data_IF_744165921517
#
_entry.id   IF_744165921517
#
_cell.length_a   1.000
_cell.length_b   1.000
_cell.length_c   1.000
_cell.angle_alpha   90.00
_cell.angle_beta   90.00
_cell.angle_gamma   90.00
#
_symmetry.space_group_name_H-M   'P 1'
#
loop_
_entity.id
_entity.type
_entity.pdbx_description
1 polymer ?
#
# COMPACT_ATOMS: atom_id res chain seq x y z
N UNK A 1 97.63 -6.79 0.43
CA UNK A 1 97.20 -7.09 -1.57
C UNK A 1 96.09 -7.83 -1.75
N UNK A 2 95.40 -7.43 -2.70
CA UNK A 2 94.05 -7.70 -3.27
C UNK A 2 93.02 -7.76 -2.31
N UNK A 3 91.95 -7.03 -2.48
CA UNK A 3 91.01 -6.33 -2.08
C UNK A 3 89.95 -7.60 -2.54
N UNK A 4 88.86 -7.66 -1.76
CA UNK A 4 87.24 -8.79 -1.92
C UNK A 4 86.37 -7.53 -1.84
N UNK A 5 85.88 -7.25 -2.57
CA UNK A 5 84.38 -6.66 -2.82
C UNK A 5 83.48 -7.73 -2.94
N UNK A 6 82.71 -7.78 -1.57
CA UNK A 6 81.63 -8.63 -1.75
C UNK A 6 80.28 -7.51 -1.81
N UNK A 7 79.69 -7.74 -3.25
CA UNK A 7 78.28 -7.48 -4.17
C UNK A 7 77.69 -8.36 -2.84
N UNK A 8 76.55 -7.28 -2.22
CA UNK A 8 75.15 -7.15 -1.43
C UNK A 8 73.83 -7.12 -2.42
N UNK A 9 73.31 -8.39 -2.79
CA UNK A 9 72.17 -8.47 -3.79
C UNK A 9 71.20 -8.03 -2.67
N UNK A 10 70.49 -6.85 -2.67
CA UNK A 10 69.18 -6.99 -1.91
C UNK A 10 68.15 -7.36 -3.19
N UNK A 11 67.07 -8.69 -2.54
CA UNK A 11 65.84 -8.74 -2.76
C UNK A 11 65.08 -8.05 -2.29
N UNK A 12 65.10 -6.90 -2.92
CA UNK A 12 63.45 -6.54 -2.76
C UNK A 12 62.00 -7.37 -3.06
N UNK A 13 61.81 -8.29 -2.00
CA UNK A 13 60.25 -8.68 -2.09
C UNK A 13 59.43 -7.75 -2.02
N UNK A 14 58.94 -7.40 -2.75
CA UNK A 14 57.22 -6.46 -2.98
C UNK A 14 56.32 -7.05 -2.66
N UNK A 15 56.02 -6.92 -1.10
CA UNK A 15 54.80 -6.90 -0.58
C UNK A 15 53.63 -6.41 -0.89
N UNK A 16 53.00 -6.94 -2.10
CA UNK A 16 51.54 -6.81 -2.57
C UNK A 16 50.81 -5.58 -1.40
N UNK A 17 50.36 -4.88 -1.40
CA UNK A 17 49.26 -3.91 -0.54
C UNK A 17 48.20 -5.01 -1.13
N UNK A 18 47.79 -5.51 -1.00
CA UNK A 18 46.13 -5.76 -1.41
C UNK A 18 45.21 -4.27 -0.38
N UNK A 19 45.02 -3.73 -0.62
CA UNK A 19 44.07 -2.87 0.01
C UNK A 19 42.85 -3.70 0.47
N UNK A 20 42.18 -3.78 1.49
CA UNK A 20 40.91 -3.83 1.66
C UNK A 20 39.85 -3.64 0.72
N UNK A 21 39.70 -4.73 0.14
CA UNK A 21 38.34 -3.80 -0.47
C UNK A 21 37.02 -3.64 0.24
N UNK A 22 37.05 -2.27 0.22
CA UNK A 22 35.83 -1.68 1.41
C UNK A 22 34.83 -2.54 1.00
N UNK A 23 33.85 -3.24 1.67
CA UNK A 23 32.67 -3.75 1.29
C UNK A 23 31.94 -2.79 0.91
N UNK A 24 31.07 -2.83 0.06
CA UNK A 24 30.13 -1.99 -0.56
C UNK A 24 29.08 -2.00 0.14
N UNK A 25 27.94 -1.63 0.93
CA UNK A 25 26.87 -1.58 1.04
C UNK A 25 26.05 -0.78 0.47
N UNK A 26 24.22 -1.71 0.34
CA UNK A 26 23.28 -0.78 -0.03
C UNK A 26 22.25 -1.20 1.29
N UNK A 27 21.85 -0.09 1.93
CA UNK A 27 21.08 0.16 3.07
C UNK A 27 19.74 0.31 2.24
N UNK A 28 18.85 -0.91 2.38
CA UNK A 28 17.29 -0.53 1.85
C UNK A 28 16.44 -0.80 2.92
N UNK A 29 15.50 0.24 2.93
CA UNK A 29 14.28 0.13 4.04
C UNK A 29 12.89 -0.64 3.91
N UNK A 30 12.63 -1.40 4.08
CA UNK A 30 11.39 -2.12 4.32
C UNK A 30 9.59 -2.06 4.96
N UNK A 31 8.98 -1.87 4.53
CA UNK A 31 7.80 -1.76 5.21
C UNK A 31 7.06 -3.44 6.17
N UNK A 32 6.44 -3.21 7.20
CA UNK A 32 6.04 -4.14 7.51
C UNK A 32 6.71 -5.11 8.66
N UNK A 33 7.69 -4.09 8.94
CA UNK A 33 8.38 -5.11 10.35
C UNK A 33 8.97 -6.62 9.98
N UNK A 34 9.19 -6.64 8.98
CA UNK A 34 9.54 -7.96 8.73
C UNK A 34 10.47 -7.79 7.28
N UNK A 35 11.19 -8.54 6.18
CA UNK A 35 11.96 -8.69 5.55
C UNK A 35 11.42 -9.87 5.11
N UNK A 36 10.14 -10.66 3.88
CA UNK A 36 9.63 -11.33 3.47
C UNK A 36 10.76 -12.42 2.58
N UNK A 37 10.59 -13.58 2.50
CA UNK A 37 11.09 -14.63 2.42
C UNK A 37 11.51 -14.07 0.57
N UNK A 38 10.56 -13.67 0.18
CA UNK A 38 10.34 -13.98 -1.22
C UNK A 38 11.85 -12.34 -1.45
N UNK A 39 11.51 -11.16 -1.01
CA UNK A 39 12.88 -10.58 -0.49
C UNK A 39 13.88 -10.72 -0.11
N UNK A 40 13.71 -11.55 0.77
CA UNK A 40 15.36 -12.31 1.27
C UNK A 40 15.86 -13.19 0.30
N UNK A 41 15.20 -13.83 -0.79
CA UNK A 41 16.01 -14.27 -1.72
C UNK A 41 16.43 -13.81 -3.13
N UNK A 42 15.96 -12.50 -3.28
CA UNK A 42 16.29 -11.67 -4.06
C UNK A 42 17.51 -10.76 -3.71
N UNK A 43 17.37 -10.34 -2.47
CA UNK A 43 18.39 -10.09 -1.85
C UNK A 43 19.73 -10.91 -1.74
N UNK A 44 19.58 -12.30 -1.26
CA UNK A 44 20.55 -13.46 -1.44
C UNK A 44 21.02 -13.77 -2.98
N UNK A 45 20.38 -13.26 -4.36
CA UNK A 45 20.51 -13.49 -5.39
C UNK A 45 21.63 -12.53 -5.51
N UNK A 46 21.08 -11.02 -5.46
CA UNK A 46 21.58 -9.91 -5.62
C UNK A 46 23.47 -10.02 -4.62
N UNK A 47 23.29 -10.00 -3.84
CA UNK A 47 24.55 -10.98 -3.07
C UNK A 47 25.73 -11.81 -3.92
N UNK A 48 25.11 -12.42 -3.95
CA UNK A 48 25.65 -13.57 -4.47
C UNK A 48 26.59 -12.98 -6.18
N UNK A 49 25.60 -12.80 -6.83
CA UNK A 49 26.03 -11.82 -7.95
C UNK A 49 27.46 -10.79 -7.76
N UNK A 50 27.03 -9.67 -6.75
CA UNK A 50 28.05 -8.79 -6.32
C UNK A 50 29.23 -9.56 -4.91
N UNK A 51 30.18 -9.92 -5.38
CA UNK A 51 31.67 -10.28 -4.88
C UNK A 51 32.07 -9.72 -3.86
N UNK A 52 31.45 -9.03 -2.22
CA UNK A 52 32.13 -7.68 -1.68
C UNK A 52 30.54 -6.76 -1.04
N UNK A 53 29.95 -7.08 -2.02
CA UNK A 53 28.52 -6.27 -1.72
C UNK A 53 27.34 -6.83 -0.28
N UNK A 54 27.02 -6.48 0.36
CA UNK A 54 26.24 -6.41 1.45
C UNK A 54 25.20 -5.89 1.32
N UNK A 55 23.71 -6.30 1.85
CA UNK A 55 22.47 -5.53 1.70
C UNK A 55 22.28 -5.67 3.09
N UNK A 56 21.59 -4.52 3.86
CA UNK A 56 21.60 -4.12 4.94
C UNK A 56 20.09 -3.72 4.83
N UNK A 57 19.28 -4.53 4.96
CA UNK A 57 17.70 -4.63 4.75
C UNK A 57 17.45 -3.96 5.89
N UNK A 58 16.54 -3.38 6.36
CA UNK A 58 15.62 -2.81 7.64
C UNK A 58 14.44 -3.11 7.29
N UNK A 59 13.85 -3.55 8.43
CA UNK A 59 12.32 -3.93 8.37
C UNK A 59 11.94 -2.89 9.50
N UNK A 60 10.65 -1.69 9.13
CA UNK A 60 10.19 -1.27 10.36
C UNK A 60 8.80 -0.81 10.20
N UNK A 61 7.92 -0.84 11.12
CA UNK A 61 6.61 -1.41 10.86
C UNK A 61 5.93 0.32 10.31
N UNK A 62 5.05 -0.09 9.62
CA UNK A 62 4.00 0.19 8.45
C UNK A 62 3.95 2.10 8.93
N UNK A 63 3.79 2.02 10.21
CA UNK A 63 2.91 3.72 10.45
C UNK A 63 4.22 4.28 10.55
N UNK A 64 5.63 4.32 10.25
CA UNK A 64 6.87 4.73 10.59
C UNK A 64 8.08 4.74 9.33
N UNK A 65 7.64 3.83 8.42
CA UNK A 65 8.78 3.46 7.51
C UNK A 65 8.91 4.03 6.35
N UNK A 66 7.99 4.91 5.75
CA UNK A 66 7.79 5.92 4.66
C UNK A 66 8.53 7.13 5.29
N UNK A 67 8.08 7.56 6.87
CA UNK A 67 8.33 9.15 7.25
C UNK A 67 10.08 8.96 7.47
N UNK A 68 10.71 8.01 8.10
CA UNK A 68 11.88 7.24 8.32
C UNK A 68 12.37 7.52 6.96
N UNK A 69 12.22 6.98 6.15
CA UNK A 69 13.15 6.86 4.84
C UNK A 69 13.14 8.13 4.28
N UNK A 70 11.92 8.95 3.95
CA UNK A 70 11.99 10.56 3.62
C UNK A 70 12.67 11.74 4.97
N UNK A 71 12.34 11.08 5.85
CA UNK A 71 13.37 12.19 6.94
C UNK A 71 14.72 11.55 6.66
N UNK A 72 16.21 10.58 6.38
CA UNK A 72 17.29 10.00 6.12
C UNK A 72 17.40 11.19 4.55
N UNK A 73 16.67 11.02 4.01
CA UNK A 73 17.01 11.71 2.35
C UNK A 73 16.95 13.32 2.28
N UNK A 74 16.01 13.60 3.48
CA UNK A 74 16.06 15.35 3.76
C UNK A 74 17.02 16.12 4.53
N UNK A 75 17.47 14.44 5.55
CA UNK A 75 18.86 14.95 6.52
C UNK A 75 20.10 15.16 5.28
N UNK A 76 20.13 14.23 3.87
CA UNK A 76 21.27 14.39 3.31
C UNK A 76 22.06 13.50 3.26
N UNK A 77 21.22 11.84 4.71
CA UNK A 77 21.80 10.83 4.41
C UNK A 77 20.90 9.59 3.85
N UNK A 78 20.55 9.80 2.73
CA UNK A 78 19.69 9.04 2.31
C UNK A 78 19.93 7.22 1.88
N UNK A 79 19.18 6.67 2.22
CA UNK A 79 18.47 4.93 1.91
C UNK A 79 19.35 4.53 0.85
N UNK A 80 19.89 4.11 -0.27
CA UNK A 80 19.90 3.20 -1.51
C UNK A 80 18.55 3.14 -1.95
N UNK A 81 17.30 2.12 -1.58
CA UNK A 81 16.14 2.08 -1.85
C UNK A 81 15.12 2.15 -0.57
N UNK A 82 14.05 2.43 -1.09
CA UNK A 82 12.79 1.64 0.09
C UNK A 82 11.75 1.86 -0.70
N UNK A 83 11.05 0.85 0.57
CA UNK A 83 9.48 0.68 0.12
C UNK A 83 8.56 2.07 0.77
N UNK A 84 7.95 2.32 -0.83
CA UNK A 84 7.33 3.77 -0.77
C UNK A 84 6.02 3.78 -0.98
N UNK A 85 4.78 4.27 -0.21
CA UNK A 85 3.79 4.05 -1.24
C UNK A 85 3.52 4.88 -2.77
N UNK A 86 2.90 4.41 -3.22
CA UNK A 86 3.21 4.83 -4.76
C UNK A 86 2.52 6.17 -4.60
N UNK A 87 1.47 6.51 -4.18
CA UNK A 87 0.83 8.16 -3.15
C UNK A 87 1.76 9.00 -3.40
N UNK A 88 3.27 8.96 -2.81
CA UNK A 88 4.50 9.57 -1.93
C UNK A 88 5.41 9.94 -3.08
N UNK A 89 5.60 9.05 -4.09
CA UNK A 89 6.54 9.45 -5.79
C UNK A 89 6.55 10.86 -5.71
N UNK A 90 5.20 11.26 -6.28
CA UNK A 90 4.93 12.61 -6.82
C UNK A 90 5.99 13.78 -5.87
N UNK A 91 5.76 13.45 -4.41
CA UNK A 91 5.99 14.67 -3.92
C UNK A 91 8.05 14.14 -3.46
N UNK A 92 8.31 12.77 -3.48
CA UNK A 92 9.54 12.69 -3.60
C UNK A 92 10.08 13.07 -4.88
N UNK A 93 9.73 13.09 -6.00
CA UNK A 93 10.71 13.36 -7.23
C UNK A 93 10.65 14.77 -7.32
N UNK A 94 9.63 15.76 -6.94
CA UNK A 94 9.52 17.23 -6.83
C UNK A 94 10.43 18.12 -5.67
N UNK A 95 10.51 17.13 -4.76
CA UNK A 95 11.39 17.31 -4.15
C UNK A 95 13.17 16.66 -4.46
N UNK A 96 13.27 16.23 -5.26
CA UNK A 96 14.57 16.04 -5.95
C UNK A 96 15.68 15.09 -4.91
N UNK A 97 14.52 14.09 -3.98
CA UNK A 97 14.98 13.00 -3.34
C UNK A 97 15.44 11.86 -3.80
N UNK A 98 14.37 11.43 -4.81
CA UNK A 98 14.50 9.93 -5.40
C UNK A 98 15.02 10.45 -7.47
N UNK A 99 15.36 9.63 -7.28
CA UNK A 99 15.72 9.13 -9.29
C UNK A 99 14.70 8.60 -9.79
N UNK A 100 14.40 9.19 -11.40
CA UNK A 100 13.61 8.36 -12.12
C UNK A 100 14.00 6.44 -12.23
N UNK A 101 13.31 5.33 -12.83
CA UNK A 101 13.75 4.26 -12.98
C UNK A 101 13.35 3.79 -14.17
N UNK A 102 14.04 3.04 -14.96
CA UNK A 102 13.65 2.83 -16.36
C UNK A 102 13.07 1.14 -16.11
N UNK A 103 11.95 1.13 -16.60
CA UNK A 103 11.41 -0.14 -16.66
C UNK A 103 11.26 -0.56 -18.02
N UNK A 104 11.92 -1.68 -18.42
CA UNK A 104 11.68 -2.41 -20.01
C UNK A 104 10.29 -2.19 -20.39
N UNK A 105 10.76 -2.72 -21.84
CA UNK A 105 8.79 -2.34 -22.56
C UNK A 105 7.91 -3.70 -22.46
N UNK A 106 8.91 -4.86 -22.20
CA UNK A 106 8.45 -6.15 -22.17
C UNK A 106 7.91 -6.19 -20.45
N UNK A 107 8.79 -5.37 -19.34
CA UNK A 107 7.80 -5.74 -18.29
C UNK A 107 6.83 -4.99 -18.32
N UNK A 108 7.15 -3.85 -19.03
CA UNK A 108 5.97 -2.40 -18.68
C UNK A 108 4.82 -3.16 -19.28
N UNK A 109 4.67 -4.28 -20.32
CA UNK A 109 3.37 -4.63 -20.45
C UNK A 109 2.86 -5.65 -20.07
N UNK A 110 3.44 -6.04 -19.16
CA UNK A 110 2.78 -7.16 -17.51
C UNK A 110 2.04 -6.72 -16.57
N UNK A 111 2.66 -5.54 -16.58
CA UNK A 111 1.50 -4.79 -15.38
C UNK A 111 0.19 -4.79 -15.61
N UNK A 112 -0.82 -4.87 -14.28
CA UNK A 112 -2.27 -4.28 -14.75
C UNK A 112 -2.36 -3.34 -14.61
N UNK A 113 -3.85 -3.16 -16.07
CA UNK A 113 -4.14 -1.73 -16.04
C UNK A 113 -3.87 -0.67 -14.89
N UNK A 114 -3.55 0.76 -15.11
CA UNK A 114 -3.80 1.82 -14.17
C UNK A 114 -2.10 1.76 -13.50
N UNK A 115 -1.23 0.67 -13.26
CA UNK A 115 -0.39 0.09 -12.32
C UNK A 115 0.15 0.92 -12.85
N UNK A 116 1.07 1.59 -14.02
CA UNK A 116 2.10 2.09 -14.18
C UNK A 116 1.62 3.72 -14.12
N UNK A 117 0.61 4.25 -14.03
CA UNK A 117 0.43 5.71 -13.56
C UNK A 117 0.29 6.24 -12.29
N UNK A 118 0.78 5.15 -11.61
CA UNK A 118 0.44 5.65 -9.81
C UNK A 118 2.39 5.60 -9.83
N UNK A 119 3.07 5.25 -10.71
CA UNK A 119 4.34 5.61 -10.44
C UNK A 119 4.68 6.73 -11.20
N UNK A 120 4.00 7.10 -11.90
CA UNK A 120 4.66 7.58 -13.46
C UNK A 120 4.28 9.68 -12.80
N UNK A 121 5.09 10.42 -12.96
CA UNK A 121 4.70 11.98 -12.90
C UNK A 121 6.13 12.39 -13.49
N UNK A 122 5.09 14.14 -14.85
CA UNK A 122 6.43 14.98 -15.46
C UNK A 122 6.62 13.74 -16.46
N UNK A 123 6.28 12.40 -17.28
CA UNK A 123 6.64 11.92 -18.41
C UNK A 123 7.45 11.29 -17.90
N UNK A 124 7.88 10.89 -16.35
CA UNK A 124 9.32 9.48 -16.22
C UNK A 124 8.18 8.49 -14.83
N UNK A 125 8.86 7.35 -14.63
CA UNK A 125 8.39 6.46 -13.54
C UNK A 125 9.64 6.90 -12.47
N UNK A 126 8.93 7.21 -11.32
CA UNK A 126 9.66 6.94 -10.39
C UNK A 126 9.82 5.98 -9.16
N UNK A 127 9.28 4.74 -9.23
CA UNK A 127 9.49 3.53 -8.40
C UNK A 127 9.08 2.96 -9.35
N UNK A 128 9.67 1.38 -8.96
CA UNK A 128 9.28 -0.14 -9.43
C UNK A 128 7.93 -0.43 -9.03
N UNK A 129 6.82 -0.38 -9.11
CA UNK A 129 5.87 -0.73 -8.80
C UNK A 129 6.22 -2.47 -8.41
N UNK A 130 5.67 -2.63 -7.02
CA UNK A 130 6.20 -3.82 -6.11
C UNK A 130 5.21 -4.70 -5.20
N UNK A 131 4.03 -3.87 -4.75
CA UNK A 131 2.98 -4.26 -4.11
C UNK A 131 1.43 -3.89 -4.27
N UNK A 132 0.93 -4.77 -4.77
CA UNK A 132 -0.61 -4.21 -5.12
C UNK A 132 -1.89 -4.69 -4.60
N UNK A 133 -2.73 -3.83 -4.04
CA UNK A 133 -4.02 -4.27 -3.77
C UNK A 133 -5.21 -4.04 -3.74
N UNK A 134 -6.14 -4.31 -4.41
CA UNK A 134 -7.32 -4.03 -4.07
C UNK A 134 -8.31 -4.41 -2.58
N UNK A 135 -9.55 -3.78 -2.51
CA UNK A 135 -10.10 -4.27 -1.24
C UNK A 135 -11.35 -4.43 -1.34
N UNK A 136 -11.99 -5.71 -0.12
CA UNK A 136 -12.94 -6.30 0.00
C UNK A 136 -13.96 -6.10 0.99
N UNK A 137 -15.10 -6.69 1.22
CA UNK A 137 -15.77 -6.21 2.03
C UNK A 137 -16.06 -7.82 3.00
N UNK A 138 -15.39 -8.04 4.24
CA UNK A 138 -14.99 -9.62 5.27
C UNK A 138 -16.65 -9.83 5.94
N UNK A 139 -16.82 -10.53 5.94
CA UNK A 139 -18.39 -10.32 6.59
C UNK A 139 -18.44 -11.55 7.49
N UNK A 140 -18.18 -11.87 8.29
CA UNK A 140 -18.38 -12.73 9.79
C UNK A 140 -19.88 -13.40 9.67
N UNK A 141 -20.04 -14.69 9.28
CA UNK A 141 -21.31 -15.04 9.01
C UNK A 141 -21.94 -15.66 10.26
N UNK A 142 -21.33 -15.81 11.14
CA UNK A 142 -21.39 -16.38 12.86
C UNK A 142 -22.44 -15.39 13.43
N UNK A 143 -21.36 -13.84 13.39
CA UNK A 143 -22.85 -12.97 13.84
C UNK A 143 -23.94 -12.42 12.64
N UNK A 144 -23.80 -12.21 11.70
CA UNK A 144 -24.83 -12.41 11.31
C UNK A 144 -26.26 -13.41 11.48
N UNK A 145 -25.95 -14.73 11.46
CA UNK A 145 -26.69 -16.04 11.83
C UNK A 145 -27.08 -15.82 13.35
N UNK A 146 -26.47 -15.24 13.98
CA UNK A 146 -26.78 -14.87 15.50
C UNK A 146 -27.72 -13.43 15.29
N UNK A 147 -27.30 -12.81 14.76
CA UNK A 147 -28.33 -11.52 14.18
C UNK A 147 -29.90 -12.09 13.98
N UNK A 148 -29.81 -13.46 13.38
CA UNK A 148 -31.67 -13.55 12.63
C UNK A 148 -31.01 -13.30 11.08
N UNK A 149 -30.61 -13.19 10.38
CA UNK A 149 -30.01 -12.41 9.18
C UNK A 149 -29.48 -13.72 8.18
N UNK A 150 -29.66 -14.07 6.88
CA UNK A 150 -28.76 -15.06 6.60
C UNK A 150 -27.49 -14.59 5.99
N UNK A 151 -26.68 -15.28 5.76
CA UNK A 151 -25.11 -14.83 5.55
C UNK A 151 -25.45 -14.89 3.61
N UNK A 152 -25.59 -13.69 3.40
CA UNK A 152 -25.82 -13.36 1.84
C UNK A 152 -24.72 -11.93 1.71
N UNK A 153 -24.01 -12.11 0.65
CA UNK A 153 -23.30 -11.22 -0.14
C UNK A 153 -24.97 -9.69 -0.22
N UNK A 154 -23.79 -8.55 0.37
CA UNK A 154 -24.81 -7.31 0.47
C UNK A 154 -24.61 -6.86 -1.17
N UNK A 155 -25.44 -6.22 -1.72
CA UNK A 155 -25.32 -5.91 -3.41
C UNK A 155 -24.92 -3.85 -3.24
N UNK A 156 -25.66 -3.73 -2.54
CA UNK A 156 -25.97 -2.21 -2.18
C UNK A 156 -25.98 -1.78 -0.20
N UNK A 157 -25.25 -0.25 -0.25
CA UNK A 157 -24.64 -0.06 1.25
C UNK A 157 -25.87 -0.07 1.97
N UNK A 158 -27.32 0.20 1.62
CA UNK A 158 -28.34 0.03 2.02
C UNK A 158 -28.50 -1.46 2.87
N UNK A 159 -28.21 -3.03 1.61
CA UNK A 159 -28.03 -3.92 2.04
C UNK A 159 -26.77 -4.01 3.54
N UNK A 160 -25.77 -3.40 2.93
CA UNK A 160 -24.76 -3.21 3.81
C UNK A 160 -24.83 -3.12 5.44
N UNK A 161 -25.45 -1.87 5.57
CA UNK A 161 -26.06 -1.03 6.59
C UNK A 161 -27.02 -1.97 7.53
N UNK A 162 -28.01 -2.63 6.86
CA UNK A 162 -28.95 -3.33 7.21
C UNK A 162 -28.28 -4.26 8.13
N UNK A 163 -27.71 -4.93 7.13
CA UNK A 163 -26.64 -6.21 7.73
C UNK A 163 -25.62 -5.65 9.06
N UNK A 164 -25.10 -4.53 9.24
CA UNK A 164 -24.27 -4.00 10.27
C UNK A 164 -25.40 -3.81 11.14
N UNK A 165 -26.86 -2.78 10.80
CA UNK A 165 -27.67 -2.46 11.84
C UNK A 165 -28.28 -3.83 12.77
N UNK A 166 -28.63 -5.21 12.08
CA UNK A 166 -28.63 -6.39 12.89
C UNK A 166 -28.28 -6.87 13.38
N UNK A 167 -26.59 -6.71 13.32
CA UNK A 167 -25.56 -7.19 14.25
C UNK A 167 -25.57 -6.51 15.30
N UNK A 168 -25.64 -5.33 15.18
CA UNK A 168 -25.40 -4.19 16.24
C UNK A 168 -26.40 -4.41 17.22
N UNK A 169 -27.65 -4.24 16.52
CA UNK A 169 -28.86 -4.53 17.59
C UNK A 169 -29.33 -5.90 18.11
N UNK A 170 -28.91 -6.90 17.71
CA UNK A 170 -28.97 -8.17 17.96
C UNK A 170 -28.05 -8.76 18.66
N UNK A 171 -26.92 -8.72 18.64
CA UNK A 171 -25.72 -9.30 19.21
C UNK A 171 -25.08 -8.85 20.18
N UNK A 172 -23.83 -9.30 20.73
CA UNK A 172 -22.85 -8.36 21.33
C UNK A 172 -21.66 -7.51 20.53
N UNK A 173 -21.49 -7.80 19.33
CA UNK A 173 -20.49 -7.27 18.40
C UNK A 173 -21.11 -6.06 17.81
N UNK A 174 -20.63 -4.78 17.68
CA UNK A 174 -21.00 -3.77 16.57
C UNK A 174 -21.05 -4.56 15.53
N UNK A 175 -21.91 -3.58 14.02
CA UNK A 175 -22.29 -4.27 12.59
C UNK A 175 -21.04 -4.22 12.05
N UNK A 176 -20.37 -3.13 12.12
CA UNK A 176 -18.84 -3.07 11.37
C UNK A 176 -18.26 -2.35 12.03
N UNK A 177 -16.31 -2.51 11.25
CA UNK A 177 -15.53 -1.47 11.84
C UNK A 177 -15.25 -0.16 10.61
N UNK A 178 -15.35 0.65 11.85
CA UNK A 178 -14.86 1.99 10.97
C UNK A 178 -13.45 2.59 11.41
N UNK A 179 -12.79 2.50 10.21
CA UNK A 179 -11.51 3.60 10.81
C UNK A 179 -11.64 5.10 11.16
N UNK A 180 -11.31 5.78 12.16
CA UNK A 180 -11.55 7.21 11.62
C UNK A 180 -10.15 7.68 12.56
N UNK A 181 -9.07 7.04 12.75
CA UNK A 181 -8.04 7.44 13.35
C UNK A 181 -7.33 8.63 12.32
N UNK A 182 -6.56 9.20 12.71
CA UNK A 182 -5.73 10.74 11.34
C UNK A 182 -4.64 9.52 11.28
N UNK A 183 -4.82 8.63 10.09
CA UNK A 183 -3.66 7.65 9.11
C UNK A 183 -4.24 7.82 7.80
N UNK A 184 -3.43 7.04 6.87
CA UNK A 184 -3.89 6.74 5.74
C UNK A 184 -4.83 5.94 5.30
N UNK A 185 -4.86 4.72 6.20
CA UNK A 185 -5.98 3.79 6.46
C UNK A 185 -7.14 4.14 6.58
N UNK A 186 -7.62 5.62 7.29
CA UNK A 186 -9.30 5.84 7.25
C UNK A 186 -9.37 6.33 6.10
N UNK A 187 -8.45 7.61 5.27
CA UNK A 187 -8.71 7.71 4.22
C UNK A 187 -9.19 6.82 2.95
N UNK A 188 -8.24 5.87 3.17
CA UNK A 188 -8.19 4.56 2.48
C UNK A 188 -9.25 3.65 2.36
N UNK A 189 -10.28 3.21 3.29
CA UNK A 189 -11.78 2.83 3.78
C UNK A 189 -12.29 4.08 3.29
N UNK A 190 -12.63 5.01 3.43
CA UNK A 190 -13.27 6.09 3.33
C UNK A 190 -13.07 6.01 0.99
N UNK A 191 -11.81 5.88 0.99
CA UNK A 191 -12.28 6.15 -0.53
C UNK A 191 -12.66 5.14 -1.80
N UNK A 192 -12.75 3.44 -0.75
CA UNK A 192 -13.56 2.27 -1.66
C UNK A 192 -14.94 2.60 -1.48
N UNK A 193 -15.60 3.47 -0.40
CA UNK A 193 -16.93 3.74 -0.21
C UNK A 193 -17.34 5.14 -1.53
N UNK A 194 -16.53 5.59 -1.51
CA UNK A 194 -16.50 7.04 -2.51
C UNK A 194 -16.35 6.46 -3.87
N UNK A 195 -15.65 5.30 -4.41
CA UNK A 195 -15.65 4.73 -5.70
C UNK A 195 -16.28 3.70 -5.64
N UNK A 196 -17.34 3.17 -4.80
CA UNK A 196 -18.34 2.40 -4.65
C UNK A 196 -19.62 3.27 -5.28
N UNK A 197 -19.75 4.42 -5.18
CA UNK A 197 -20.48 5.41 -5.15
C UNK A 197 -20.14 6.74 -6.69
N UNK A 198 -18.90 6.15 -7.49
CA UNK A 198 -18.76 6.92 -8.45
C UNK A 198 -18.14 8.41 -8.70
N UNK A 199 -17.92 8.28 -7.23
CA UNK A 199 -17.40 9.70 -6.95
C UNK A 199 -15.48 9.60 -7.09
N UNK A 200 -15.18 10.85 -6.80
CA UNK A 200 -13.34 10.59 -7.52
C UNK A 200 -12.49 12.10 -6.18
N UNK A 201 -11.51 11.78 -5.81
CA UNK A 201 -10.71 12.94 -5.65
C UNK A 201 -10.52 14.62 -6.06
N UNK A 202 -10.12 13.91 -7.62
CA UNK A 202 -9.35 14.58 -8.83
C UNK A 202 -9.64 13.93 -9.95
N UNK A 203 -9.67 14.64 -10.72
CA UNK A 203 -9.64 13.95 -12.12
C UNK A 203 -7.97 13.61 -12.45
N UNK A 204 -7.83 12.62 -12.75
CA UNK A 204 -6.42 11.68 -12.87
C UNK A 204 -6.04 12.56 -14.34
N UNK A 205 -6.46 12.73 -15.20
CA UNK A 205 -5.82 13.85 -16.74
C UNK A 205 -5.45 15.27 -16.00
N UNK A 206 -6.64 15.90 -15.70
CA UNK A 206 -6.41 17.62 -15.50
C UNK A 206 -5.84 17.90 -14.38
N UNK A 207 -5.69 16.84 -12.96
CA UNK A 207 -5.75 17.44 -11.80
C UNK A 207 -6.56 18.05 -10.90
N UNK A 208 -7.36 18.18 -11.73
CA UNK A 208 -8.55 19.34 -11.05
C UNK A 208 -9.52 18.52 -10.02
N UNK A 209 -9.69 19.04 -8.67
CA UNK A 209 -10.49 18.49 -7.78
C UNK A 209 -11.16 18.38 -8.32
N UNK A 210 -12.29 16.76 -7.81
CA UNK A 210 -13.55 16.91 -7.81
C UNK A 210 -14.19 16.51 -6.76
N UNK A 211 -13.56 16.77 -5.27
CA UNK A 211 -14.01 15.87 -4.16
C UNK A 211 -15.19 16.72 -3.52
N UNK A 212 -15.35 17.46 -4.23
CA UNK A 212 -16.52 18.79 -3.88
C UNK A 212 -18.11 17.95 -4.71
N UNK A 213 -18.40 16.76 -4.61
CA UNK A 213 -19.90 16.56 -5.84
C UNK A 213 -20.72 15.83 -4.73
N UNK A 214 -21.71 15.69 -4.88
CA UNK A 214 -23.04 14.93 -4.67
C UNK A 214 -22.53 13.49 -4.22
N UNK A 215 -21.81 13.19 -4.86
CA UNK A 215 -21.52 11.39 -4.84
C UNK A 215 -20.38 11.44 -3.68
N UNK A 216 -19.55 12.49 -2.99
CA UNK A 216 -18.93 12.73 -1.88
C UNK A 216 -19.48 13.40 -0.66
N UNK A 217 -20.87 13.68 -0.73
CA UNK A 217 -21.60 14.44 0.24
C UNK A 217 -22.99 12.71 0.74
N UNK A 218 -22.78 12.41 -0.34
CA UNK A 218 -23.11 11.11 0.19
C UNK A 218 -22.28 10.01 0.48
N UNK A 219 -21.16 9.92 0.47
CA UNK A 219 -20.16 8.91 0.64
C UNK A 219 -20.37 9.43 2.32
N UNK A 220 -19.65 10.65 2.61
CA UNK A 220 -19.78 11.16 3.78
C UNK A 220 -20.84 10.91 4.68
N UNK A 221 -21.86 10.76 4.43
CA UNK A 221 -23.30 10.73 4.85
C UNK A 221 -23.61 9.46 5.44
N UNK A 222 -23.17 8.46 4.23
CA UNK A 222 -22.67 7.32 4.75
C UNK A 222 -21.56 6.35 5.65
N UNK A 223 -20.70 6.87 5.86
CA UNK A 223 -20.13 6.79 6.18
C UNK A 223 -20.10 7.16 7.78
N UNK A 224 -20.58 8.37 8.04
CA UNK A 224 -21.12 8.82 9.50
C UNK A 224 -22.20 7.83 9.95
N UNK A 225 -23.33 7.38 9.09
CA UNK A 225 -24.20 6.46 9.38
C UNK A 225 -23.54 5.05 9.89
N UNK A 226 -22.77 4.48 9.36
CA UNK A 226 -21.69 3.52 9.87
C UNK A 226 -21.40 3.72 10.96
N UNK A 227 -20.53 4.87 10.90
CA UNK A 227 -19.88 5.16 12.78
C UNK A 227 -20.91 4.75 13.69
N UNK A 228 -22.26 4.90 13.57
CA UNK A 228 -23.59 5.04 14.39
C UNK A 228 -23.87 3.48 14.91
N UNK A 229 -23.10 2.40 14.13
CA UNK A 229 -23.71 0.97 14.19
C UNK A 229 -21.89 0.47 14.41
N UNK A 230 -21.04 1.02 14.24
CA UNK A 230 -19.48 0.81 14.47
C UNK A 230 -18.98 0.16 16.25
N UNK A 231 -17.75 -0.30 16.25
CA UNK A 231 -17.08 -0.46 17.36
C UNK A 231 -16.69 1.53 17.76
N UNK A 232 -16.89 0.92 19.29
CA UNK A 232 -17.32 2.18 20.40
C UNK A 232 -16.00 3.35 19.98
N UNK A 233 -15.83 4.17 19.63
CA UNK A 233 -14.60 5.29 19.62
C UNK A 233 -13.51 4.90 18.57
N UNK A 234 -14.55 5.33 17.39
CA UNK A 234 -13.28 4.91 16.10
C UNK A 234 -12.36 5.85 15.62
N UNK A 235 -12.39 6.68 16.09
CA UNK A 235 -11.27 7.70 15.91
C UNK A 235 -10.03 7.16 16.74
N UNK A 236 -10.42 6.12 17.18
CA UNK A 236 -9.09 5.12 17.85
C UNK A 236 -8.34 4.32 16.80
N UNK A 237 -9.01 3.96 16.32
CA UNK A 237 -8.73 2.41 15.29
C UNK A 237 -8.41 3.08 13.77
N UNK A 238 -7.44 1.88 13.38
CA UNK A 238 -6.92 2.07 11.51
C UNK A 238 -6.96 0.63 11.55
N UNK A 239 -7.43 0.31 9.98
CA UNK A 239 -7.04 -1.08 9.91
C UNK A 239 -6.99 -2.39 10.72
N UNK A 240 -5.62 -2.04 10.96
CA UNK A 240 -4.86 -3.33 11.88
C UNK A 240 -5.51 -3.54 13.21
N UNK A 241 -5.73 -2.87 13.80
CA UNK A 241 -6.97 -2.37 15.15
C UNK A 241 -8.29 -3.19 14.68
N UNK A 242 -8.52 -2.78 13.55
CA UNK A 242 -9.92 -3.45 13.45
C UNK A 242 -9.92 -4.94 13.12
N UNK A 243 -8.81 -5.50 12.16
CA UNK A 243 -8.78 -6.54 12.10
C UNK A 243 -8.43 -7.79 13.54
N UNK A 244 -7.96 -7.15 14.38
CA UNK A 244 -7.75 -7.80 15.42
C UNK A 244 -9.59 -7.79 16.63
N UNK A 245 -10.41 -6.85 16.30
CA UNK A 245 -11.86 -6.76 16.06
C UNK A 245 -12.50 -7.81 15.82
N UNK A 246 -12.01 -7.99 14.93
CA UNK A 246 -12.82 -8.93 13.97
C UNK A 246 -12.49 -10.69 14.43
N UNK A 247 -11.47 -10.66 14.47
CA UNK A 247 -10.74 -11.66 15.02
C UNK A 247 -11.11 -12.43 16.45
N UNK A 248 -11.45 -11.52 17.48
CA UNK A 248 -12.05 -11.20 18.58
C UNK A 248 -13.90 -11.64 18.51
N UNK A 249 -14.03 -11.25 17.10
CA UNK A 249 -15.72 -11.37 17.48
C UNK A 249 -16.70 -10.18 17.67
N UNK A 250 -15.64 -8.92 17.96
CA UNK A 250 -16.23 -7.86 18.37
C UNK A 250 -16.83 -7.11 17.13
N UNK A 251 -16.49 -6.82 15.89
CA UNK A 251 -17.24 -6.78 15.24
C UNK A 251 -17.84 -7.43 13.64
N UNK A 252 -18.88 -7.43 13.00
CA UNK A 252 -19.77 -8.60 12.17
C UNK A 252 -18.75 -8.17 10.89
N UNK A 253 -18.55 -7.06 10.36
CA UNK A 253 -17.75 -6.82 9.02
C UNK A 253 -16.65 -5.95 8.95
N UNK A 254 -16.16 -5.86 8.19
CA UNK A 254 -14.87 -4.52 7.84
C UNK A 254 -14.16 -4.67 6.56
N UNK A 255 -14.01 -3.51 6.04
CA UNK A 255 -12.88 -3.70 4.63
C UNK A 255 -11.42 -4.29 4.67
N UNK A 256 -11.21 -4.87 3.97
CA UNK A 256 -9.58 -5.26 4.58
C UNK A 256 -9.03 -5.89 3.14
N UNK A 257 -8.10 -5.98 2.56
CA UNK A 257 -6.91 -6.46 1.81
C UNK A 257 -7.04 -8.28 1.70
N UNK A 258 -6.92 -8.58 0.51
CA UNK A 258 -6.71 -10.23 0.39
C UNK A 258 -5.62 -11.05 1.25
N UNK A 259 -4.91 -10.37 1.69
CA UNK A 259 -3.98 -10.95 2.76
C UNK A 259 -4.95 -11.25 4.08
N UNK A 260 -6.31 -10.60 4.36
CA UNK A 260 -7.00 -11.20 5.35
C UNK A 260 -7.30 -12.32 6.11
N UNK A 261 -7.20 -13.03 4.44
CA UNK A 261 -7.17 -14.70 5.04
C UNK A 261 -6.20 -15.23 5.70
N UNK A 262 -5.15 -14.56 5.04
CA UNK A 262 -3.79 -15.10 6.40
C UNK A 262 -4.01 -14.92 7.44
N UNK A 263 -4.58 -13.46 7.96
CA UNK A 263 -4.71 -12.82 9.34
C UNK A 263 -6.14 -13.20 10.01
N UNK A 264 -6.86 -13.75 9.74
CA UNK A 264 -8.45 -14.54 10.28
C UNK A 264 -8.31 -15.92 11.09
N UNK A 265 -8.54 -15.83 11.91
CA UNK A 265 -8.59 -16.70 12.60
C UNK A 265 -9.50 -18.01 12.26
N UNK A 266 -8.94 -18.98 11.95
CA UNK A 266 -9.64 -19.95 11.14
C UNK A 266 -10.83 -20.53 11.48
N UNK A 267 -11.41 -20.18 12.72
CA UNK A 267 -12.17 -21.10 13.14
C UNK A 267 -13.95 -19.63 12.89
N UNK A 268 -13.20 -18.50 12.36
CA UNK A 268 -14.51 -17.87 11.81
C UNK A 268 -15.29 -17.84 10.19
N UNK A 269 -16.89 -18.23 10.55
CA UNK A 269 -17.61 -18.49 9.16
C UNK A 269 -17.66 -17.30 8.49
N UNK A 270 -16.79 -17.18 7.11
CA UNK A 270 -16.56 -15.65 6.56
C UNK A 270 -16.75 -15.83 5.19
N UNK A 271 -17.49 -14.91 5.14
CA UNK A 271 -17.89 -14.39 3.10
C UNK A 271 -16.36 -13.47 3.09
N UNK A 272 -16.47 -13.29 1.79
CA UNK A 272 -15.86 -12.00 1.29
C UNK A 272 -16.52 -11.88 -0.06
N UNK A 273 -16.74 -10.39 0.26
CA UNK A 273 -17.54 -9.91 -1.08
C UNK A 273 -16.95 -8.52 -1.59
N UNK A 274 -17.17 -8.50 -3.03
CA UNK A 274 -16.74 -6.77 -3.71
C UNK A 274 -17.70 -5.93 -2.64
N UNK A 275 -16.89 -4.77 -2.70
CA UNK A 275 -17.80 -3.47 -1.79
C UNK A 275 -18.85 -3.30 -2.58
N UNK A 276 -20.16 -3.52 -1.56
CA UNK A 276 -21.06 -3.01 -2.33
C UNK A 276 -21.28 -1.50 -3.07
N UNK A 277 -21.79 -1.91 -4.17
CA UNK A 277 -22.64 -0.64 -4.89
C UNK A 277 -23.21 1.07 -3.50
N UNK A 278 -22.94 1.90 -3.90
CA UNK A 278 -23.53 2.79 -3.52
C UNK A 278 -24.62 3.46 -4.08
N UNK A 279 -25.59 4.28 -3.96
CA UNK A 279 -26.78 4.89 -4.66
C UNK A 279 -26.22 5.72 -5.97
N UNK A 280 -25.18 5.96 -6.01
CA UNK A 280 -24.92 7.10 -7.52
C UNK A 280 -23.90 5.98 -8.25
N UNK A 281 -23.55 5.15 -8.09
CA UNK A 281 -22.65 4.05 -8.46
C UNK A 281 -22.95 2.54 -8.22
N UNK A 282 -21.38 2.07 -9.21
CA UNK A 282 -21.60 0.10 -9.05
C UNK A 282 -20.57 -0.58 -8.26
N UNK A 283 -20.39 -1.25 -7.69
CA UNK A 283 -19.15 -1.79 -6.72
C UNK A 283 -18.02 -1.55 -7.67
N UNK A 284 -17.06 -0.71 -6.76
CA UNK A 284 -15.52 -0.44 -7.12
C UNK A 284 -14.93 -0.22 -5.65
N UNK A 285 -13.28 -0.37 -5.91
CA UNK A 285 -12.73 -0.62 -4.60
C UNK A 285 -11.41 0.40 -5.49
N UNK A 286 -10.64 0.56 -3.94
CA UNK A 286 -9.87 1.35 -4.11
C UNK A 286 -8.66 0.48 -4.65
N UNK A 287 -7.21 0.97 -5.74
CA UNK A 287 -6.44 0.53 -6.12
C UNK A 287 -5.31 1.32 -5.48
N UNK A 288 -4.34 0.37 -4.40
CA UNK A 288 -3.36 0.81 -3.71
C UNK A 288 -2.36 0.03 -4.41
N UNK A 289 -0.91 0.80 -4.71
CA UNK A 289 -0.12 0.59 -5.53
C UNK A 289 1.19 0.97 -4.48
N UNK A 290 2.23 0.08 -4.50
CA UNK A 290 3.34 0.52 -3.14
C UNK A 290 4.78 0.25 -4.10
N UNK A 291 5.96 0.59 -3.71
CA UNK A 291 6.72 1.15 -4.62
C UNK A 291 8.37 0.69 -4.15
N UNK A 292 9.07 0.14 -4.61
CA UNK A 292 10.83 0.54 -4.33
C UNK A 292 10.49 1.96 -5.09
N UNK A 293 11.46 2.60 -4.26
CA UNK A 293 12.01 3.55 -4.75
C UNK A 293 13.65 4.10 -4.47
N UNK A 294 14.39 4.65 -5.43
CA UNK A 294 15.49 4.90 -5.28
C UNK A 294 16.05 6.22 -5.14
N UNK A 295 16.80 6.26 -3.59
CA UNK A 295 17.00 7.53 -3.33
C UNK A 295 18.08 8.20 -4.21
N UNK A 296 17.96 9.66 -4.20
CA UNK A 296 19.19 10.13 -4.68
C UNK A 296 20.37 10.45 -3.88
N UNK A 297 21.78 10.42 -4.06
CA UNK A 297 22.64 10.85 -3.55
C UNK A 297 22.91 9.58 -2.54
N UNK A 298 22.46 8.79 -2.18
CA UNK A 298 23.07 7.48 -1.96
C UNK A 298 24.52 6.79 -1.93
N UNK A 299 25.11 6.09 -1.29
CA UNK A 299 26.76 5.47 -1.17
C UNK A 299 26.73 4.88 -2.72
N UNK A 300 25.85 3.98 -2.81
CA UNK A 300 25.82 3.05 -4.00
C UNK A 300 24.87 3.12 -4.79
N UNK A 301 24.19 4.00 -5.37
CA UNK A 301 23.00 4.48 -6.13
C UNK A 301 22.63 3.29 -7.14
N UNK A 302 23.63 3.01 -8.15
CA UNK A 302 23.70 1.61 -9.37
C UNK A 302 23.41 0.88 -9.23
N UNK A 303 24.11 0.16 -7.53
CA UNK A 303 23.83 -0.99 -7.12
C UNK A 303 22.56 -1.02 -6.18
N UNK A 304 21.71 -0.02 -5.76
CA UNK A 304 20.92 0.37 -5.47
C UNK A 304 19.49 -0.34 -6.43
N UNK A 305 19.70 0.98 -7.57
CA UNK A 305 19.13 0.79 -8.72
C UNK A 305 18.44 -0.79 -9.45
N UNK A 306 19.74 -1.49 -9.64
CA UNK A 306 19.60 -2.79 -9.90
C UNK A 306 18.71 -3.79 -8.60
N UNK A 307 19.10 -3.60 -7.59
CA UNK A 307 18.57 -4.19 -6.51
C UNK A 307 16.99 -3.80 -6.65
N UNK A 308 16.73 -2.48 -7.06
CA UNK A 308 15.40 -2.28 -7.04
C UNK A 308 14.50 -3.19 -8.02
N UNK A 309 15.60 -2.90 -9.12
CA UNK A 309 14.73 -3.57 -10.52
C UNK A 309 14.30 -5.30 -10.23
N UNK A 310 15.84 -6.12 -9.42
CA UNK A 310 15.70 -7.35 -9.39
C UNK A 310 14.56 -7.93 -8.51
N UNK A 311 14.42 -6.93 -7.05
CA UNK A 311 12.82 -6.76 -6.19
C UNK A 311 11.89 -7.03 -6.61
N UNK A 312 11.71 -6.08 -8.17
CA UNK A 312 10.56 -6.22 -9.08
C UNK A 312 10.32 -6.63 -10.22
N UNK A 313 11.12 -7.58 -10.85
CA UNK A 313 11.28 -8.75 -11.60
C UNK A 313 10.04 -9.41 -11.87
N UNK A 314 9.37 -10.11 -13.06
CA UNK A 314 8.16 -10.50 -13.22
C UNK A 314 8.26 -11.78 -11.90
N UNK A 315 9.36 -12.42 -12.24
CA UNK A 315 9.50 -13.89 -11.45
C UNK A 315 9.60 -13.50 -9.78
N UNK A 316 10.71 -12.92 -8.58
CA UNK A 316 10.33 -12.92 -7.90
C UNK A 316 9.18 -11.58 -6.96
N UNK A 317 8.59 -10.93 -8.27
CA UNK A 317 7.18 -10.33 -7.89
C UNK A 317 5.96 -11.22 -7.37
N UNK A 318 6.15 -12.35 -8.75
CA UNK A 318 5.07 -13.26 -8.51
C UNK A 318 5.16 -14.24 -7.04
N UNK A 319 6.55 -14.45 -6.54
CA UNK A 319 6.72 -15.10 -5.65
C UNK A 319 6.22 -14.40 -4.37
N UNK A 320 6.62 -13.02 -4.40
CA UNK A 320 6.04 -12.19 -3.88
C UNK A 320 4.54 -12.09 -3.39
N UNK A 321 3.64 -11.97 -4.28
CA UNK A 321 2.50 -11.76 -4.86
C UNK A 321 1.50 -12.86 -4.04
N UNK A 322 2.40 -13.97 -3.82
CA UNK A 322 1.41 -15.40 -3.92
C UNK A 322 1.90 -15.22 -2.22
N UNK A 323 3.13 -15.18 -1.44
CA UNK A 323 3.77 -15.18 -0.40
C UNK A 323 3.13 -14.63 0.62
N UNK A 324 2.51 -13.02 0.12
CA UNK A 324 2.20 -12.27 0.99
C UNK A 324 0.88 -12.13 0.76
N UNK A 325 0.09 -12.90 0.06
CA UNK A 325 -1.44 -12.47 -0.21
C UNK A 325 -1.84 -11.24 -1.30
N UNK A 326 -0.70 -10.87 -1.99
CA UNK A 326 -1.80 -10.17 -2.86
C UNK A 326 -2.27 -9.53 -3.65
N UNK A 327 -2.97 -8.49 -4.36
CA UNK A 327 -3.68 -8.52 -5.27
C UNK A 327 -2.35 -8.63 -6.52
N UNK A 328 -2.47 -10.14 -7.39
CA UNK A 328 -1.50 -9.63 -8.82
C UNK A 328 -1.42 -8.36 -9.24
N UNK A 329 -0.14 -7.49 -8.88
CA UNK A 329 0.32 -6.32 -9.97
C UNK A 329 0.75 -6.69 -11.38
N UNK A 330 1.19 -7.84 -11.68
CA UNK A 330 1.33 -7.73 -12.95
C UNK A 330 0.30 -9.63 -13.76
N UNK A 331 0.29 -9.57 -14.74
CA UNK A 331 -0.46 -10.27 -15.62
C UNK A 331 0.43 -11.44 -16.09
N UNK A 332 0.54 -12.39 -14.79
CA UNK A 332 1.53 -13.42 -14.99
C UNK A 332 0.84 -14.97 -15.69
N UNK A 333 1.61 -15.06 -17.02
CA UNK A 333 1.02 -16.43 -17.88
C UNK A 333 0.92 -17.49 -16.49
N UNK A 334 1.77 -17.43 -15.49
CA UNK A 334 1.18 -18.75 -14.53
C UNK A 334 0.03 -18.31 -13.84
N UNK A 335 -0.50 -17.48 -14.02
CA UNK A 335 -2.02 -17.02 -13.15
C UNK A 335 -2.79 -17.10 -13.74
N UNK A 336 -2.61 -17.35 -15.09
CA UNK A 336 -4.04 -17.67 -15.39
C UNK A 336 -4.38 -19.40 -15.40
N UNK A 337 -3.66 -20.20 -15.46
CA UNK A 337 -3.71 -21.66 -14.90
C UNK A 337 -3.37 -21.92 -13.03
N UNK A 338 -2.75 -21.21 -12.45
CA UNK A 338 -3.06 -21.24 -11.03
C UNK A 338 -4.40 -21.29 -10.33
N UNK A 339 -4.41 -22.85 -9.76
CA UNK A 339 -5.86 -22.58 -8.93
C UNK A 339 -6.00 -21.23 -7.89
N UNK A 340 -4.80 -20.98 -7.40
CA UNK A 340 -4.65 -20.27 -6.35
C UNK A 340 -5.46 -18.65 -6.55
N UNK A 341 -5.00 -18.21 -7.79
CA UNK A 341 -5.49 -17.41 -8.56
C UNK A 341 -7.34 -16.93 -8.82
N UNK A 342 -7.68 -18.47 -9.25
CA UNK A 342 -8.50 -18.87 -9.69
C UNK A 342 -10.00 -18.91 -9.26
N UNK A 343 -9.81 -19.13 -7.69
CA UNK A 343 -10.91 -19.57 -6.56
C UNK A 343 -11.80 -18.34 -6.80
N UNK A 344 -12.92 -18.23 -5.85
CA UNK A 344 -14.19 -17.52 -5.75
C UNK A 344 -13.42 -16.70 -5.03
N UNK A 345 -12.50 -16.89 -3.96
CA UNK A 345 -11.75 -15.92 -3.03
C UNK A 345 -10.71 -14.65 -4.00
N UNK A 346 -9.95 -15.30 -4.61
CA UNK A 346 -9.23 -14.34 -5.70
C UNK A 346 -10.31 -13.47 -6.45
N UNK A 347 -11.42 -13.90 -6.97
CA UNK A 347 -11.73 -13.14 -7.88
C UNK A 347 -12.50 -12.09 -7.13
N UNK A 348 -12.73 -11.76 -5.99
CA UNK A 348 -12.93 -10.85 -5.30
C UNK A 348 -12.58 -9.49 -5.50
N UNK A 349 -11.50 -10.32 -5.38
CA UNK A 349 -9.61 -8.82 -5.57
C UNK A 349 -9.39 -9.14 -7.22
N UNK A 350 -9.74 -9.52 -7.56
CA UNK A 350 -8.85 -9.36 -9.31
C UNK A 350 -10.07 -8.83 -10.52
N UNK A 351 -11.54 -9.31 -10.56
CA UNK A 351 -12.66 -8.52 -11.08
C UNK A 351 -12.76 -7.29 -10.91
N UNK A 352 -12.75 -6.21 -9.60
CA UNK A 352 -12.68 -5.24 -9.36
C UNK A 352 -11.57 -4.31 -10.26
N UNK A 353 -10.47 -4.81 -11.07
CA UNK A 353 -9.59 -4.05 -11.06
C UNK A 353 -9.57 -3.05 -11.91
N UNK A 354 -10.45 -3.39 -13.05
CA UNK A 354 -10.62 -3.02 -14.46
C UNK A 354 -11.85 -1.94 -13.81
N UNK A 355 -12.12 -1.59 -12.81
CA UNK A 355 -13.36 -0.86 -11.98
C UNK A 355 -12.77 0.41 -11.23
N UNK A 356 -11.86 -0.12 -10.09
CA UNK A 356 -11.45 0.49 -9.18
C UNK A 356 -10.73 1.66 -9.64
N UNK A 357 -10.93 2.75 -8.60
CA UNK A 357 -10.20 4.15 -8.85
C UNK A 357 -9.00 4.06 -8.07
N UNK A 358 -7.60 4.70 -8.61
CA UNK A 358 -6.20 4.87 -7.88
C UNK A 358 -6.58 5.73 -7.03
N UNK A 359 -5.53 5.51 -5.88
CA UNK A 359 -4.75 6.55 -4.53
C UNK A 359 -4.70 7.38 -5.41
N UNK A 360 -5.13 8.84 -4.96
CA UNK A 360 -4.49 10.00 -5.27
C UNK A 360 -3.68 10.38 -5.01
N UNK A 361 -2.74 11.00 -5.98
CA UNK A 361 -1.05 11.72 -6.11
C UNK A 361 -1.46 12.98 -6.26
N UNK A 362 -0.73 13.21 -4.60
CA UNK A 362 -0.51 14.94 -4.60
C UNK A 362 0.60 15.37 -4.20
N UNK A 363 1.23 16.61 -4.61
CA UNK A 363 2.72 16.79 -4.19
C UNK A 363 2.58 17.23 -2.70
N UNK A 364 1.14 17.01 -2.03
CA UNK A 364 1.31 17.35 -0.64
C UNK A 364 0.53 16.37 0.06
N UNK A 365 0.80 14.88 0.16
CA UNK A 365 0.51 14.00 0.82
C UNK A 365 -0.25 13.87 2.14
N UNK A 366 0.28 14.70 2.97
CA UNK A 366 -0.05 15.28 4.36
C UNK A 366 -1.39 15.60 4.37
N UNK A 367 -1.44 16.98 3.38
CA UNK A 367 -2.30 17.81 2.93
C UNK A 367 -3.76 17.12 2.45
N UNK A 368 -3.81 16.14 1.31
CA UNK A 368 -5.02 15.24 1.14
C UNK A 368 -5.04 14.40 2.41
N UNK A 369 -4.63 13.61 3.22
CA UNK A 369 -4.90 12.84 4.16
C UNK A 369 -5.40 13.80 5.22
N UNK A 370 -5.08 14.86 5.85
CA UNK A 370 -5.68 15.65 6.50
C UNK A 370 -6.95 16.34 6.23
N UNK A 371 -7.05 16.25 4.77
CA UNK A 371 -8.16 17.08 4.70
C UNK A 371 -9.70 16.12 4.12
N UNK A 372 -9.50 14.81 3.78
CA UNK A 372 -10.00 13.97 3.85
C UNK A 372 -10.30 13.19 4.99
N UNK A 373 -9.79 12.86 5.78
CA UNK A 373 -9.34 12.54 7.78
C UNK A 373 -10.66 13.79 8.65
N UNK A 374 -9.93 14.67 8.10
CA UNK A 374 -10.77 15.79 8.92
C UNK A 374 -12.73 16.02 8.37
N UNK A 375 -12.69 15.78 7.38
CA UNK A 375 -14.31 15.83 6.93
C UNK A 375 -14.79 13.81 7.66
N UNK A 376 -13.90 13.15 7.52
CA UNK A 376 -14.40 11.87 8.41
C UNK A 376 -14.96 12.03 9.74
N UNK A 377 -13.86 12.75 10.18
CA UNK A 377 -14.15 12.94 11.89
C UNK A 377 -15.39 13.68 12.05
N UNK A 378 -15.52 14.74 11.30
CA UNK A 378 -16.47 16.16 11.78
C UNK A 378 -17.51 15.51 11.76
N UNK A 379 -17.87 14.73 10.57
CA UNK A 379 -19.40 13.68 10.37
C UNK A 379 -19.15 12.88 11.66
N UNK A 380 -18.34 12.16 12.07
CA UNK A 380 -18.65 11.99 13.22
C UNK A 380 -18.90 12.11 14.39
N UNK A 381 -18.16 13.33 14.81
CA UNK A 381 -18.52 13.95 15.66
C UNK A 381 -19.43 15.24 15.86
N UNK A 382 -20.15 15.28 14.85
CA UNK A 382 -21.54 15.86 14.28
C UNK A 382 -20.79 17.29 14.17
N UNK A 383 -19.77 17.70 13.84
CA UNK A 383 -19.15 19.22 13.53
C UNK A 383 -20.19 20.02 12.14
N UNK A 384 -20.74 19.27 11.63
CA UNK A 384 -20.90 19.55 10.27
C UNK A 384 -22.02 18.94 9.67
N UNK A 385 -22.72 19.78 8.63
CA UNK A 385 -23.54 18.85 7.38
C UNK A 385 -22.38 18.25 6.78
N UNK A 386 -22.15 17.04 5.94
CA UNK A 386 -21.79 16.59 5.38
C UNK A 386 -21.14 17.32 3.89
N UNK A 387 -22.46 18.34 3.40
CA UNK A 387 -21.64 18.92 2.69
C UNK A 387 -20.80 20.21 2.59
N UNK A 388 -20.61 20.40 4.35
CA UNK A 388 -20.09 21.75 4.67
C UNK A 388 -18.52 20.94 4.95
N UNK A 389 -18.60 19.83 5.47
CA UNK A 389 -17.25 19.59 5.60
C UNK A 389 -16.81 18.91 4.22
N UNK A 390 -17.45 18.69 2.89
CA UNK A 390 -17.13 17.90 1.84
C UNK A 390 -16.24 19.57 0.98
N UNK A 391 -16.91 20.68 1.49
CA UNK A 391 -16.44 21.94 0.75
C UNK A 391 -15.57 22.29 1.40
N UNK A 392 -15.21 22.14 2.80
CA UNK A 392 -13.85 22.60 3.48
C UNK A 392 -13.36 21.57 2.82
N UNK A 393 -12.85 20.40 3.11
CA UNK A 393 -12.18 19.53 2.74
C UNK A 393 -11.76 19.62 1.08
N UNK A 394 -12.17 20.16 0.57
CA UNK A 394 -12.13 20.01 -1.10
C UNK A 394 -10.73 21.40 -1.63
N UNK A 395 -11.22 22.54 -0.40
CA UNK A 395 -10.83 23.58 -0.44
C UNK A 395 -8.94 23.38 0.09
N UNK A 396 -8.82 23.00 1.11
CA UNK A 396 -7.92 21.93 1.83
C UNK A 396 -7.07 21.17 0.64
N UNK A 397 -7.76 20.30 0.17
CA UNK A 397 -7.65 19.22 -0.85
C UNK A 397 -6.53 20.41 -2.38
N UNK A 398 -7.29 21.54 -2.98
CA UNK A 398 -6.64 22.38 -3.66
C UNK A 398 -5.39 23.19 -3.50
N UNK A 399 -5.26 23.17 -1.78
CA UNK A 399 -4.15 24.06 -1.40
C UNK A 399 -3.17 22.99 -1.34
N UNK A 400 -2.91 22.02 -1.56
CA UNK A 400 -1.83 20.61 -1.64
C UNK A 400 -1.62 19.77 -2.91
N UNK A 401 -2.42 20.60 -4.33
CA UNK A 401 -1.80 19.98 -5.73
C UNK A 401 -0.59 20.37 -5.77
#
# INVERSE_FOLDING_TARGET
>A
MKNLKKALFLAFLGAGLIAPVQAEEVHMIMCGGEIREADQAVISAFEAKHSGVTVNAEAVPWGTCQDKSMTLAAAGDPVGLAYMGSRTLKQLARSGLIVPVDISDEQQGMYQPGILNTVSDGGKTWGFPHAFSTKALFINCGLVEEAGMACVAPKTWTGMYNMAKAINDNTAAAGVGVAAKDFDNTMHQFLNYLYSNGGSVNNAETGEITFNSPETVETLEFYGKLAGVAQEGPMGYERGQLTQLYNDGQIGMYINGPWGAGQHNDNIAEIVVPIPAGPSGESGTLLITDSIAVFKGSANEDLAMELASMLSSGEAQYDLDMSWGLTPIMQYEKMMDDVYYTTDYWKVFVDPIGSGGPEPMFEDFKALQAGINSAIQGIILGEGSAADLVAEAAETLAEGL
#
